data_IF_947367296416
#
_entry.id   IF_947367296416
#
_cell.length_a   1.000
_cell.length_b   1.000
_cell.length_c   1.000
_cell.angle_alpha   90.00
_cell.angle_beta   90.00
_cell.angle_gamma   90.00
#
_symmetry.space_group_name_H-M   'P 1'
#
loop_
_entity.id
_entity.type
_entity.pdbx_description
1 polymer ?
#
# COMPACT_ATOMS: atom_id res chain seq x y z
N UNK A 1 -53.42 -11.31 18.10
CA UNK A 1 -52.44 -10.43 17.77
C UNK A 1 -51.25 -10.69 17.06
N UNK A 2 -50.73 -9.71 15.89
CA UNK A 2 -49.69 -10.18 15.00
C UNK A 2 -48.47 -9.80 15.79
N UNK A 3 -47.14 -10.90 15.77
CA UNK A 3 -45.92 -10.78 15.76
C UNK A 3 -45.18 -9.79 15.01
N UNK A 4 -44.28 -8.84 15.25
CA UNK A 4 -43.64 -8.16 14.12
C UNK A 4 -42.41 -8.79 14.50
N UNK A 5 -42.14 -9.32 13.04
CA UNK A 5 -41.03 -9.85 12.27
C UNK A 5 -39.94 -8.82 11.63
N UNK A 6 -39.39 -8.16 12.53
CA UNK A 6 -38.91 -7.06 12.18
C UNK A 6 -37.16 -7.10 12.96
N UNK A 7 -36.80 -8.53 11.71
CA UNK A 7 -35.41 -9.11 11.92
C UNK A 7 -34.93 -9.18 10.53
N UNK A 8 -33.61 -9.23 10.61
CA UNK A 8 -32.16 -9.17 9.56
C UNK A 8 -32.65 -10.40 8.56
N UNK A 9 -32.36 -10.60 7.35
CA UNK A 9 -32.57 -11.30 6.79
C UNK A 9 -32.18 -12.98 7.17
N UNK A 10 -30.89 -13.09 7.63
CA UNK A 10 -30.66 -14.15 8.22
C UNK A 10 -31.17 -15.04 9.11
N UNK A 11 -31.40 -13.64 10.21
CA UNK A 11 -32.54 -14.25 11.70
C UNK A 11 -33.50 -14.75 10.41
N UNK A 12 -34.29 -14.26 9.65
CA UNK A 12 -35.29 -14.78 9.22
C UNK A 12 -35.72 -16.31 8.69
N UNK A 13 -34.48 -16.23 8.31
CA UNK A 13 -33.98 -17.30 7.27
C UNK A 13 -33.97 -18.46 8.06
N UNK A 14 -33.43 -18.14 9.42
CA UNK A 14 -32.87 -19.13 10.52
C UNK A 14 -33.96 -19.58 11.58
N UNK A 15 -35.13 -18.82 11.66
CA UNK A 15 -36.34 -18.91 12.39
C UNK A 15 -37.26 -19.87 11.26
N UNK A 16 -37.00 -19.37 9.89
CA UNK A 16 -38.14 -19.72 9.12
C UNK A 16 -37.37 -21.56 8.81
N UNK A 17 -35.93 -22.07 9.19
CA UNK A 17 -35.54 -23.32 9.26
C UNK A 17 -35.89 -24.26 10.35
N UNK A 18 -35.78 -23.47 11.34
CA UNK A 18 -36.32 -24.15 12.72
C UNK A 18 -37.77 -24.10 12.63
N UNK A 19 -38.70 -23.11 12.38
CA UNK A 19 -39.69 -24.01 11.76
C UNK A 19 -40.31 -25.22 11.07
N UNK A 20 -38.91 -25.89 10.38
CA UNK A 20 -39.09 -26.86 9.40
C UNK A 20 -39.39 -26.16 7.99
N UNK A 21 -39.61 -24.75 7.73
CA UNK A 21 -40.31 -24.36 6.66
C UNK A 21 -38.83 -24.36 5.45
N UNK A 22 -39.47 -24.55 4.14
CA UNK A 22 -38.75 -24.60 3.00
C UNK A 22 -38.40 -23.64 2.53
N UNK A 23 -37.16 -22.67 2.30
CA UNK A 23 -36.58 -21.62 1.80
C UNK A 23 -36.19 -21.40 0.29
N UNK A 24 -37.39 -20.84 -0.11
CA UNK A 24 -36.76 -20.44 -1.72
C UNK A 24 -35.00 -19.71 -1.36
N UNK A 25 -34.64 -20.34 -2.60
CA UNK A 25 -33.02 -19.67 -2.83
C UNK A 25 -32.82 -18.91 -3.69
N UNK A 26 -33.95 -17.88 -3.91
CA UNK A 26 -33.70 -16.28 -3.80
C UNK A 26 -34.83 -15.63 -3.27
N UNK A 27 -35.15 -16.26 -2.15
CA UNK A 27 -36.36 -15.56 -1.17
C UNK A 27 -35.58 -14.32 -0.70
N UNK A 28 -36.73 -12.93 -1.09
CA UNK A 28 -36.48 -11.72 -0.38
C UNK A 28 -37.19 -11.44 1.34
N UNK A 29 -36.82 -10.38 2.11
CA UNK A 29 -37.32 -10.21 3.16
C UNK A 29 -38.68 -10.69 3.69
N UNK A 30 -39.45 -9.70 2.53
CA UNK A 30 -41.14 -9.65 2.63
C UNK A 30 -41.19 -10.91 2.01
N UNK A 31 -40.90 -12.08 1.40
CA UNK A 31 -41.25 -13.14 1.11
C UNK A 31 -41.02 -14.37 1.98
N UNK A 32 -40.01 -14.25 2.99
CA UNK A 32 -39.71 -14.81 3.97
C UNK A 32 -40.85 -14.57 5.28
N UNK A 33 -41.19 -13.20 5.49
CA UNK A 33 -41.92 -12.87 6.64
C UNK A 33 -43.38 -13.35 5.81
N UNK A 34 -43.96 -13.71 4.80
CA UNK A 34 -45.51 -13.89 4.46
C UNK A 34 -45.43 -14.80 4.21
N UNK A 35 -44.21 -16.10 4.27
CA UNK A 35 -43.82 -17.73 4.48
C UNK A 35 -44.07 -17.68 5.96
N UNK A 36 -43.02 -17.50 7.14
CA UNK A 36 -43.62 -17.57 8.35
C UNK A 36 -44.89 -17.54 8.65
N UNK A 37 -45.53 -15.87 8.22
CA UNK A 37 -46.92 -15.48 8.60
C UNK A 37 -48.08 -16.46 8.50
N UNK A 38 -47.39 -17.26 7.24
CA UNK A 38 -48.62 -18.20 6.53
C UNK A 38 -48.61 -19.84 7.04
N UNK A 39 -48.06 -20.24 7.82
CA UNK A 39 -47.28 -21.26 8.55
C UNK A 39 -48.38 -21.52 9.31
N UNK A 40 -48.62 -23.18 9.27
CA UNK A 40 -49.44 -23.22 9.99
C UNK A 40 -48.86 -23.15 11.51
N UNK A 41 -47.45 -23.88 12.00
CA UNK A 41 -46.97 -22.95 13.20
C UNK A 41 -47.02 -21.70 13.91
N UNK A 42 -47.22 -20.56 13.12
CA UNK A 42 -47.09 -19.12 13.46
C UNK A 42 -48.73 -19.31 13.91
N UNK A 43 -49.45 -19.65 12.84
CA UNK A 43 -51.40 -19.69 13.53
C UNK A 43 -51.57 -20.30 14.70
N UNK A 44 -50.88 -21.56 15.01
CA UNK A 44 -51.36 -22.12 15.80
C UNK A 44 -50.45 -21.71 17.60
N UNK A 45 -49.21 -21.56 17.10
CA UNK A 45 -48.28 -21.57 18.59
C UNK A 45 -47.57 -20.11 18.30
N UNK A 46 -47.77 -19.10 18.32
CA UNK A 46 -47.47 -17.48 17.90
C UNK A 46 -46.05 -17.63 19.56
N UNK A 47 -46.46 -18.09 20.64
CA UNK A 47 -45.37 -17.68 21.47
C UNK A 47 -44.22 -18.89 21.29
N UNK A 48 -44.46 -19.23 20.35
CA UNK A 48 -43.11 -20.13 20.42
C UNK A 48 -42.40 -19.48 18.85
N UNK A 49 -42.86 -19.27 18.17
CA UNK A 49 -42.42 -18.25 16.93
C UNK A 49 -41.52 -17.65 17.92
N UNK A 50 -42.35 -17.01 18.61
CA UNK A 50 -41.82 -15.37 19.59
C UNK A 50 -40.47 -15.87 20.24
N UNK A 51 -40.09 -17.00 20.92
CA UNK A 51 -39.14 -17.08 21.31
C UNK A 51 -38.05 -17.73 20.52
N UNK A 52 -38.62 -18.17 19.49
CA UNK A 52 -37.50 -18.61 17.91
C UNK A 52 -36.92 -16.71 17.23
N UNK A 53 -38.00 -16.07 17.56
CA UNK A 53 -37.37 -14.86 17.03
C UNK A 53 -36.49 -13.78 18.32
N UNK A 54 -37.00 -14.34 19.65
CA UNK A 54 -35.67 -13.59 20.73
C UNK A 54 -34.20 -14.45 20.43
N UNK A 55 -34.78 -15.93 20.25
CA UNK A 55 -33.30 -16.55 20.28
C UNK A 55 -32.33 -16.23 18.86
N UNK A 56 -33.11 -16.24 17.87
CA UNK A 56 -32.13 -15.48 16.69
C UNK A 56 -30.93 -14.25 16.78
N UNK A 57 -31.99 -13.58 17.65
CA UNK A 57 -31.69 -12.04 18.25
C UNK A 57 -30.18 -12.26 19.08
N UNK A 58 -30.81 -12.75 19.84
CA UNK A 58 -30.12 -12.88 20.85
C UNK A 58 -28.38 -14.56 20.17
N UNK A 59 -28.62 -15.16 19.85
CA UNK A 59 -27.44 -15.45 18.54
C UNK A 59 -26.94 -14.71 17.56
N UNK A 60 -27.49 -14.16 17.21
CA UNK A 60 -27.11 -12.57 16.35
C UNK A 60 -26.28 -11.83 17.12
N UNK A 61 -26.41 -11.23 18.28
CA UNK A 61 -25.50 -10.06 18.87
C UNK A 61 -24.77 -10.87 20.36
N UNK A 62 -24.84 -11.98 20.04
CA UNK A 62 -23.59 -13.02 20.91
C UNK A 62 -21.98 -13.20 19.95
N UNK A 63 -22.85 -13.63 18.63
CA UNK A 63 -21.81 -13.87 17.46
C UNK A 63 -21.33 -12.37 17.23
N UNK A 64 -21.95 -11.62 17.25
CA UNK A 64 -20.81 -10.18 16.73
C UNK A 64 -20.15 -9.79 17.85
N UNK A 65 -20.68 -9.94 18.99
CA UNK A 65 -19.81 -9.39 20.39
C UNK A 65 -18.10 -10.83 20.19
N UNK A 66 -18.81 -11.82 19.57
CA UNK A 66 -17.25 -12.68 19.51
C UNK A 66 -16.34 -12.27 18.47
N UNK A 67 -17.28 -11.76 17.20
CA UNK A 67 -16.13 -11.49 16.32
C UNK A 67 -15.37 -10.04 16.44
N UNK A 68 -16.04 -8.95 17.35
CA UNK A 68 -15.27 -8.26 17.81
C UNK A 68 -14.03 -8.53 18.71
N UNK A 69 -14.59 -9.20 19.45
CA UNK A 69 -13.42 -9.80 20.14
C UNK A 69 -12.16 -10.54 19.95
N UNK A 70 -12.54 -11.19 18.71
CA UNK A 70 -11.84 -12.05 17.94
C UNK A 70 -10.50 -10.56 16.71
N UNK A 71 -11.24 -9.65 16.67
CA UNK A 71 -10.95 -8.39 15.58
C UNK A 71 -9.92 -7.74 16.38
N UNK A 72 -10.20 -7.42 18.01
CA UNK A 72 -9.77 -6.57 18.60
C UNK A 72 -8.38 -7.55 18.78
N UNK A 73 -8.28 -9.05 19.34
CA UNK A 73 -7.15 -9.83 19.64
C UNK A 73 -6.44 -9.97 18.63
N UNK A 74 -6.90 -9.90 17.31
CA UNK A 74 -6.11 -9.77 16.48
C UNK A 74 -5.00 -8.81 15.98
N UNK A 75 -5.97 -7.55 16.05
CA UNK A 75 -5.76 -6.38 16.14
C UNK A 75 -4.25 -6.14 16.89
N UNK A 76 -4.46 -6.53 18.33
CA UNK A 76 -3.59 -6.53 19.02
C UNK A 76 -2.36 -7.33 19.23
N UNK A 77 -2.66 -8.65 18.64
CA UNK A 77 -1.55 -9.48 18.21
C UNK A 77 -1.10 -8.85 17.38
N UNK A 78 -1.16 -8.04 16.05
CA UNK A 78 -0.78 -7.70 14.79
C UNK A 78 0.39 -6.21 15.55
N UNK A 79 -0.46 -5.62 16.57
CA UNK A 79 0.89 -4.57 17.46
C UNK A 79 1.87 -4.98 17.78
N UNK A 80 1.56 -5.68 18.74
CA UNK A 80 3.06 -6.71 19.42
C UNK A 80 3.38 -7.30 18.59
N UNK A 81 3.31 -7.93 17.31
CA UNK A 81 4.22 -8.48 16.14
C UNK A 81 4.83 -7.65 15.66
N UNK A 82 4.62 -6.08 15.65
CA UNK A 82 5.27 -5.40 14.98
C UNK A 82 6.59 -4.54 16.45
N UNK A 83 6.05 -4.24 17.35
CA UNK A 83 6.58 -4.12 18.68
C UNK A 83 7.86 -4.68 18.71
N UNK A 84 7.65 -6.42 18.46
CA UNK A 84 8.62 -7.45 19.02
C UNK A 84 10.03 -7.09 17.70
N UNK A 85 9.47 -7.05 16.48
CA UNK A 85 10.32 -7.04 15.06
C UNK A 85 11.09 -5.70 15.68
N UNK A 86 10.37 -4.95 15.99
CA UNK A 86 10.74 -3.21 16.50
C UNK A 86 11.82 -3.52 17.08
N UNK A 87 11.60 -4.17 18.44
CA UNK A 87 12.48 -4.65 19.85
C UNK A 87 14.03 -5.72 18.75
N UNK A 88 13.38 -6.71 18.14
CA UNK A 88 14.63 -7.55 17.50
C UNK A 88 15.96 -6.64 17.12
N UNK A 89 15.20 -5.89 15.65
CA UNK A 89 15.78 -5.05 14.58
C UNK A 89 16.72 -3.91 16.09
N UNK A 90 16.07 -3.41 16.88
CA UNK A 90 16.89 -2.41 17.93
C UNK A 90 18.29 -3.30 18.68
N UNK A 91 17.93 -4.79 18.94
CA UNK A 91 18.79 -5.41 19.43
C UNK A 91 19.75 -5.94 18.54
N UNK A 92 19.41 -6.26 17.34
CA UNK A 92 20.29 -6.41 16.35
C UNK A 92 21.31 -5.42 16.43
N UNK A 93 20.78 -4.30 16.12
CA UNK A 93 21.89 -2.36 15.94
C UNK A 93 22.68 -2.39 17.27
N UNK A 94 22.12 -2.57 18.15
CA UNK A 94 22.93 -2.59 19.75
C UNK A 94 23.87 -3.83 19.52
N UNK A 95 23.93 -5.04 19.33
CA UNK A 95 24.34 -6.17 18.97
C UNK A 95 25.97 -6.11 17.92
N UNK A 96 25.00 -5.33 16.72
CA UNK A 96 26.30 -4.85 15.90
C UNK A 96 26.85 -3.58 16.55
N UNK A 97 26.34 -3.07 17.29
CA UNK A 97 27.26 -1.67 17.95
C UNK A 97 28.55 -1.96 18.73
N UNK A 98 27.94 -3.22 20.10
CA UNK A 98 28.74 -3.97 20.58
C UNK A 98 29.74 -4.72 20.00
N UNK A 99 29.60 -4.97 19.17
CA UNK A 99 30.10 -6.58 18.35
C UNK A 99 31.44 -5.03 17.58
N UNK A 100 31.28 -4.73 17.23
CA UNK A 100 32.47 -3.42 16.79
C UNK A 100 33.03 -2.72 17.80
N UNK A 101 32.30 -2.83 19.19
CA UNK A 101 33.56 -2.43 20.28
C UNK A 101 34.36 -3.53 20.88
N UNK A 102 33.84 -4.83 20.36
CA UNK A 102 34.55 -6.10 21.19
C UNK A 102 36.14 -6.30 20.67
N UNK A 103 35.85 -5.46 19.33
CA UNK A 103 37.37 -5.48 18.15
C UNK A 103 37.75 -4.43 17.76
N UNK A 104 38.12 -3.11 18.74
CA UNK A 104 38.96 -2.22 18.03
C UNK A 104 39.97 -1.57 19.29
N UNK A 105 40.82 -2.46 19.28
CA UNK A 105 42.22 -1.56 19.51
C UNK A 105 42.65 -1.98 17.74
N UNK A 106 41.96 -0.38 17.13
CA UNK A 106 42.54 -0.46 15.86
C UNK A 106 41.23 0.22 14.96
N UNK A 107 41.35 1.71 14.54
CA UNK A 107 40.62 2.03 13.70
C UNK A 107 39.84 1.35 12.61
N UNK A 108 38.27 1.81 12.65
CA UNK A 108 37.20 2.10 11.56
C UNK A 108 36.09 3.03 11.84
N UNK A 109 36.82 4.19 12.75
CA UNK A 109 35.78 5.67 12.87
C UNK A 109 35.51 6.19 11.42
N UNK A 110 36.73 6.03 10.46
CA UNK A 110 36.62 6.94 9.65
C UNK A 110 35.46 6.80 8.30
N UNK A 111 34.99 5.27 8.10
CA UNK A 111 34.87 4.92 6.42
C UNK A 111 33.59 5.39 6.90
N UNK A 112 32.44 5.00 7.85
CA UNK A 112 30.83 5.19 8.21
C UNK A 112 31.14 6.64 8.32
N UNK A 113 31.10 7.55 9.16
CA UNK A 113 31.59 8.68 9.48
C UNK A 113 31.52 9.93 8.32
N UNK A 114 32.53 9.06 7.07
CA UNK A 114 32.80 9.68 5.61
C UNK A 114 31.46 9.24 4.67
N UNK A 115 30.91 8.41 5.11
CA UNK A 115 29.84 7.92 4.46
C UNK A 115 28.06 8.41 4.74
N UNK A 116 28.08 8.77 5.97
CA UNK A 116 26.89 9.34 6.60
C UNK A 116 26.74 10.64 5.76
N UNK A 117 28.35 11.39 6.09
CA UNK A 117 28.57 13.03 5.86
C UNK A 117 28.51 12.67 4.33
N UNK A 118 28.60 11.90 3.49
CA UNK A 118 28.84 11.99 1.88
C UNK A 118 27.40 11.94 1.56
N UNK A 119 26.22 11.04 2.59
CA UNK A 119 24.92 11.04 2.09
C UNK A 119 24.06 12.29 2.29
N UNK A 120 24.34 12.68 3.60
CA UNK A 120 24.05 13.83 4.79
C UNK A 120 24.10 15.18 2.88
N UNK A 121 25.79 15.12 2.96
CA UNK A 121 26.24 16.45 1.79
C UNK A 121 24.98 15.90 0.21
N UNK A 122 24.66 15.33 -0.13
CA UNK A 122 24.18 14.66 -1.01
C UNK A 122 22.93 15.05 -1.08
N UNK A 123 22.25 14.96 -0.29
CA UNK A 123 21.29 15.26 0.17
C UNK A 123 20.76 16.67 0.35
N UNK A 124 21.56 17.43 0.74
CA UNK A 124 21.61 18.48 0.72
C UNK A 124 22.09 19.29 -0.77
N UNK A 125 22.32 18.89 -1.79
CA UNK A 125 22.34 19.05 -3.13
C UNK A 125 21.20 18.56 -3.90
N UNK A 126 20.78 17.28 -3.69
CA UNK A 126 19.99 16.82 -4.27
C UNK A 126 18.07 18.04 -4.10
N UNK A 127 17.84 17.84 -4.90
CA UNK A 127 15.90 17.83 -4.82
C UNK A 127 15.22 16.64 -3.81
N UNK A 128 14.19 17.29 -2.89
CA UNK A 128 13.39 16.46 -2.42
C UNK A 128 13.23 15.62 -2.96
N UNK A 129 13.14 13.66 -1.83
CA UNK A 129 12.86 13.12 -3.09
C UNK A 129 11.05 13.02 -3.28
N UNK A 130 11.06 13.21 -4.62
CA UNK A 130 9.49 13.00 -5.34
C UNK A 130 8.09 12.43 -4.62
N UNK A 131 7.50 13.04 -4.74
CA UNK A 131 5.88 11.92 -4.21
C UNK A 131 5.18 11.90 -5.31
N UNK A 132 5.56 12.58 -6.42
CA UNK A 132 4.37 12.70 -7.76
C UNK A 132 5.83 11.52 -8.86
N UNK A 133 5.37 10.98 -9.87
CA UNK A 133 6.18 10.13 -10.74
C UNK A 133 6.82 11.13 -11.73
N UNK A 134 6.12 12.22 -12.07
CA UNK A 134 7.06 13.39 -13.06
C UNK A 134 8.28 13.77 -12.91
N UNK A 135 8.69 13.92 -11.14
CA UNK A 135 9.87 14.54 -10.79
C UNK A 135 11.21 13.56 -10.28
N UNK A 136 10.63 12.12 -10.77
CA UNK A 136 11.48 11.16 -10.65
C UNK A 136 12.87 11.51 -11.54
N UNK A 137 12.31 12.12 -12.83
CA UNK A 137 13.83 12.26 -13.70
C UNK A 137 14.32 13.31 -13.18
N UNK A 138 13.92 14.46 -12.96
CA UNK A 138 14.84 15.76 -12.80
C UNK A 138 15.28 15.08 -11.18
N UNK A 139 14.96 14.75 -10.20
CA UNK A 139 15.47 14.15 -8.54
C UNK A 139 16.60 13.32 -9.42
N UNK A 140 17.06 12.03 -10.22
CA UNK A 140 17.77 11.51 -10.96
C UNK A 140 19.14 12.51 -11.03
N UNK A 141 18.92 13.16 -12.36
CA UNK A 141 19.58 14.05 -13.12
C UNK A 141 20.10 15.17 -11.83
N UNK A 142 19.56 15.67 -10.57
CA UNK A 142 20.18 16.28 -9.95
C UNK A 142 20.95 15.22 -8.88
N UNK A 143 20.76 14.16 -8.40
CA UNK A 143 21.23 13.43 -7.35
C UNK A 143 22.76 12.80 -8.62
N UNK A 144 22.61 12.78 -9.45
CA UNK A 144 23.28 12.01 -10.71
C UNK A 144 24.85 13.34 -10.76
N UNK A 145 24.31 14.61 -10.84
CA UNK A 145 24.88 15.87 -10.53
C UNK A 145 25.67 15.90 -9.14
N UNK A 146 24.87 15.74 -8.31
CA UNK A 146 25.35 15.68 -7.03
C UNK A 146 26.37 14.88 -6.48
N UNK A 147 26.48 13.39 -7.26
CA UNK A 147 27.53 12.29 -7.48
C UNK A 147 28.76 12.87 -8.31
N UNK A 148 28.49 13.89 -9.42
CA UNK A 148 29.63 14.09 -9.94
C UNK A 148 30.25 14.96 -8.84
N UNK A 149 29.49 15.90 -8.71
CA UNK A 149 30.26 17.21 -7.59
C UNK A 149 31.53 16.48 -6.61
N UNK A 150 31.07 15.50 -5.61
CA UNK A 150 31.05 15.17 -4.62
C UNK A 150 32.30 14.05 -5.08
N UNK A 151 32.48 13.61 -6.25
CA UNK A 151 33.35 12.38 -6.72
C UNK A 151 33.11 11.00 -6.39
N UNK A 152 31.74 10.65 -5.92
CA UNK A 152 31.20 9.73 -5.47
C UNK A 152 32.03 8.27 -6.31
N UNK A 153 32.22 7.08 -5.90
CA UNK A 153 32.78 6.13 -6.02
C UNK A 153 31.07 5.14 -6.64
N UNK A 154 31.20 4.43 -7.60
CA UNK A 154 30.40 3.79 -8.61
C UNK A 154 29.70 2.80 -6.96
N UNK A 155 30.37 2.31 -6.62
CA UNK A 155 29.85 1.20 -5.81
C UNK A 155 29.70 1.58 -4.34
N UNK A 156 29.57 2.98 -4.17
CA UNK A 156 28.21 3.66 -3.29
C UNK A 156 27.17 4.09 -3.44
N UNK A 157 27.40 4.32 -4.36
CA UNK A 157 26.02 5.50 -5.48
C UNK A 157 24.63 4.49 -5.34
N UNK A 158 24.73 2.92 -5.05
CA UNK A 158 23.65 2.29 -5.01
C UNK A 158 23.08 2.60 -3.35
N UNK A 159 24.19 2.17 -2.49
CA UNK A 159 24.03 2.49 -1.16
C UNK A 159 23.16 3.85 -0.56
N UNK A 160 24.19 5.37 -1.27
CA UNK A 160 23.38 6.59 -1.25
C UNK A 160 22.30 5.88 -1.26
N UNK A 161 22.32 5.88 -2.64
CA UNK A 161 20.65 5.91 -3.41
C UNK A 161 19.15 5.33 -2.53
N UNK A 162 19.59 4.22 -2.39
CA UNK A 162 19.03 3.43 -1.10
C UNK A 162 18.51 4.23 0.24
N UNK A 163 19.84 5.09 0.91
CA UNK A 163 20.04 5.37 1.93
C UNK A 163 19.19 6.89 2.15
N UNK A 164 19.07 6.97 0.18
CA UNK A 164 17.95 8.63 0.44
C UNK A 164 17.12 8.72 0.09
N UNK A 165 16.04 7.37 -0.39
CA UNK A 165 14.76 6.96 -0.75
C UNK A 165 13.92 6.31 0.12
N UNK A 166 14.76 5.46 1.32
CA UNK A 166 14.60 4.65 2.40
C UNK A 166 13.17 3.90 2.29
N UNK A 167 12.09 4.05 3.31
CA UNK A 167 11.17 2.93 3.01
C UNK A 167 10.21 3.15 1.73
N UNK A 168 10.42 4.03 0.82
CA UNK A 168 9.25 4.55 -0.74
C UNK A 168 10.28 3.29 -1.42
N UNK A 169 10.65 2.55 -1.36
CA UNK A 169 11.45 1.65 -2.10
C UNK A 169 11.41 -0.06 -1.33
N UNK A 170 11.68 0.09 -0.35
CA UNK A 170 11.38 -1.34 0.88
C UNK A 170 10.56 -2.15 0.04
N UNK A 171 9.65 -1.86 -0.31
CA UNK A 171 8.59 -3.15 -1.17
C UNK A 171 8.96 -3.83 -2.12
N UNK A 172 9.55 -2.53 -2.92
CA UNK A 172 10.34 -3.06 -4.20
C UNK A 172 12.06 -3.45 -4.20
N UNK A 173 12.68 -3.24 -2.81
CA UNK A 173 13.74 -4.18 -2.58
C UNK A 173 12.94 -5.69 -2.20
N UNK A 174 12.37 -5.75 -1.91
CA UNK A 174 11.53 -7.30 -1.52
C UNK A 174 12.23 -8.13 -2.37
N UNK A 175 11.88 -8.00 -3.46
CA UNK A 175 12.18 -8.97 -4.61
C UNK A 175 13.34 -8.88 -5.38
N UNK A 176 14.39 -8.45 -5.55
CA UNK A 176 15.81 -7.86 -5.91
C UNK A 176 16.11 -8.69 -5.12
N UNK A 177 17.57 -8.94 -6.32
CA UNK A 177 18.49 -9.98 -5.70
C UNK A 177 19.47 -8.71 -4.85
N UNK A 178 20.40 -9.36 -4.12
CA UNK A 178 21.36 -8.87 -3.11
C UNK A 178 22.22 -8.35 -4.30
N UNK A 179 22.62 -9.07 -5.47
CA UNK A 179 23.79 -8.30 -6.24
C UNK A 179 23.38 -7.14 -6.91
N UNK A 180 22.07 -7.05 -7.31
CA UNK A 180 21.21 -5.98 -7.91
C UNK A 180 21.23 -4.76 -7.23
N UNK A 181 21.16 -5.14 -5.89
CA UNK A 181 20.96 -4.26 -4.89
C UNK A 181 22.30 -3.53 -4.84
N UNK A 182 23.76 -3.94 -5.03
CA UNK A 182 24.76 -3.44 -5.37
C UNK A 182 24.84 -2.02 -6.54
N UNK A 183 23.82 -2.51 -7.86
CA UNK A 183 24.13 -1.97 -8.92
C UNK A 183 23.13 -1.01 -8.97
N UNK A 184 23.96 0.79 -8.88
CA UNK A 184 22.88 1.78 -9.00
C UNK A 184 22.18 2.31 -10.06
N UNK A 185 22.79 1.16 -11.78
CA UNK A 185 22.15 1.85 -12.97
C UNK A 185 20.68 0.68 -12.81
N UNK A 186 20.56 -0.64 -12.21
CA UNK A 186 19.50 -1.48 -11.60
C UNK A 186 18.84 -0.89 -11.11
N UNK A 187 19.15 -0.44 -10.02
CA UNK A 187 18.08 0.39 -8.84
C UNK A 187 17.58 1.50 -9.80
N UNK A 188 18.44 2.48 -10.37
CA UNK A 188 17.75 3.61 -11.23
C UNK A 188 16.81 3.26 -11.80
N UNK A 189 17.12 2.00 -12.76
CA UNK A 189 15.97 1.46 -14.04
C UNK A 189 14.40 0.71 -12.88
N UNK A 190 14.82 0.20 -12.00
CA UNK A 190 13.61 -0.09 -11.08
C UNK A 190 13.32 0.90 -10.82
N UNK A 191 13.36 1.35 -10.01
CA UNK A 191 12.63 2.92 -9.46
C UNK A 191 11.78 3.98 -10.92
N UNK A 192 12.53 3.79 -11.92
CA UNK A 192 11.83 4.86 -12.97
C UNK A 192 11.19 3.91 -13.84
N UNK A 193 10.83 2.57 -13.29
CA UNK A 193 9.53 1.87 -14.17
C UNK A 193 8.45 1.68 -12.86
N UNK A 194 9.13 1.54 -11.80
CA UNK A 194 8.00 1.30 -10.68
C UNK A 194 7.15 3.16 -10.51
N UNK A 195 7.83 4.24 -11.05
CA UNK A 195 7.32 5.43 -10.32
C UNK A 195 7.51 5.92 -11.49
N UNK A 196 7.58 5.57 -13.25
CA UNK A 196 6.84 6.33 -13.91
C UNK A 196 5.93 6.91 -14.72
N UNK A 197 5.61 7.98 -14.58
CA UNK A 197 3.81 7.93 -15.09
C UNK A 197 3.30 7.33 -16.06
N UNK A 198 2.05 6.36 -15.96
CA UNK A 198 1.37 6.07 -16.85
C UNK A 198 1.41 6.64 -18.43
N UNK A 199 1.06 6.24 -19.55
CA UNK A 199 0.77 7.50 -20.34
C UNK A 199 -0.71 8.44 -20.46
N UNK A 200 -1.71 7.39 -19.56
CA UNK A 200 -2.56 7.86 -19.09
C UNK A 200 -2.58 9.13 -18.18
N UNK A 201 -1.75 9.11 -16.77
CA UNK A 201 -1.24 10.08 -16.36
C UNK A 201 -0.72 10.75 -16.68
N UNK A 202 0.72 10.73 -17.62
CA UNK A 202 0.80 12.10 -18.54
C UNK A 202 0.12 12.78 -19.13
N UNK A 203 -0.90 12.11 -19.97
CA UNK A 203 -2.15 13.12 -20.46
C UNK A 203 -3.29 13.87 -19.22
N UNK A 204 -3.68 13.06 -18.21
CA UNK A 204 -3.93 13.49 -17.13
C UNK A 204 -3.13 15.08 -16.66
N UNK A 205 -2.01 15.20 -16.28
CA UNK A 205 -1.72 16.01 -16.11
C UNK A 205 -0.91 17.11 -16.97
N UNK A 206 -1.32 16.89 -18.18
CA UNK A 206 -1.24 17.44 -19.29
C UNK A 206 -2.17 18.44 -19.30
N UNK A 207 -3.50 18.02 -19.06
CA UNK A 207 -4.72 18.35 -19.02
C UNK A 207 -5.07 19.47 -18.29
N UNK A 208 -4.58 18.88 -16.50
CA UNK A 208 -4.87 19.42 -15.52
C UNK A 208 -3.72 20.21 -15.55
N UNK A 209 -2.24 20.97 -16.38
CA UNK A 209 -1.80 21.75 -16.20
C UNK A 209 -2.03 23.21 -16.24
N UNK A 210 -1.72 24.09 -14.76
CA UNK A 210 -2.18 25.66 -14.65
C UNK A 210 -0.96 26.31 -14.66
N UNK A 211 -0.90 27.51 -15.07
CA UNK A 211 0.29 28.31 -14.76
C UNK A 211 0.78 28.83 -13.20
N UNK A 212 1.58 28.56 -12.21
CA UNK A 212 1.89 28.80 -11.26
C UNK A 212 2.26 30.37 -10.94
N UNK A 213 1.76 30.73 -9.83
CA UNK A 213 1.71 31.94 -9.35
C UNK A 213 3.16 32.44 -9.09
N UNK A 214 4.61 31.26 -9.32
CA UNK A 214 6.03 31.58 -9.14
C UNK A 214 6.33 31.51 -10.89
N UNK A 215 5.78 31.69 -11.72
CA UNK A 215 6.26 31.09 -13.35
C UNK A 215 5.48 32.15 -13.67
N UNK A 216 6.57 32.59 -15.26
CA UNK A 216 5.73 33.63 -16.29
C UNK A 216 5.63 32.58 -16.92
N UNK A 217 4.87 33.10 -18.18
CA UNK A 217 3.87 32.41 -19.41
C UNK A 217 5.05 31.62 -20.09
N UNK A 218 6.16 31.94 -20.39
CA UNK A 218 7.26 31.46 -21.05
C UNK A 218 7.76 30.37 -20.31
N UNK A 219 7.82 30.40 -18.97
CA UNK A 219 8.24 29.10 -18.43
C UNK A 219 7.33 28.26 -17.94
N UNK A 220 5.87 28.57 -18.24
CA UNK A 220 4.52 27.69 -18.35
C UNK A 220 4.87 27.01 -19.41
N UNK A 221 4.48 27.84 -20.84
CA UNK A 221 4.79 26.65 -22.05
C UNK A 221 5.86 26.31 -22.20
N UNK A 222 7.15 26.62 -21.80
CA UNK A 222 8.09 25.61 -21.74
C UNK A 222 8.06 24.46 -20.86
N UNK A 223 7.20 24.02 -19.80
CA UNK A 223 6.84 23.09 -19.05
C UNK A 223 5.54 22.31 -19.23
N UNK A 224 4.96 22.66 -19.78
CA UNK A 224 3.40 22.36 -20.60
C UNK A 224 4.22 21.30 -21.76
N UNK A 225 4.55 22.82 -22.66
CA UNK A 225 5.21 21.50 -23.59
C UNK A 225 6.11 20.62 -23.28
N UNK A 226 6.90 20.50 -22.49
CA UNK A 226 8.26 19.34 -22.02
C UNK A 226 6.84 18.33 -21.35
N UNK A 227 5.93 18.73 -20.72
CA UNK A 227 5.04 17.40 -20.33
C UNK A 227 4.09 17.20 -21.70
N UNK A 228 4.19 17.49 -22.41
CA UNK A 228 2.98 16.83 -23.77
C UNK A 228 4.08 15.99 -24.48
N UNK A 229 5.70 16.73 -25.00
CA UNK A 229 6.54 15.62 -25.36
C UNK A 229 6.87 14.68 -24.65
N UNK A 230 6.52 14.53 -23.30
CA UNK A 230 6.67 13.39 -22.43
C UNK A 230 6.13 12.52 -22.91
N UNK A 231 4.53 12.82 -22.62
CA UNK A 231 3.52 11.97 -22.81
C UNK A 231 3.29 10.91 -24.16
N UNK A 232 4.50 11.79 -25.52
CA UNK A 232 4.42 11.04 -26.90
C UNK A 232 5.51 10.41 -26.45
N UNK A 233 6.30 10.35 -25.71
CA UNK A 233 7.32 9.14 -25.91
C UNK A 233 7.01 8.33 -24.83
N UNK A 234 6.30 8.40 -23.81
CA UNK A 234 5.17 7.15 -22.84
C UNK A 234 4.60 6.27 -24.16
N UNK A 235 3.48 7.05 -24.33
CA UNK A 235 2.74 6.36 -25.54
C UNK A 235 3.56 5.45 -27.14
N UNK A 236 4.52 6.03 -27.21
CA UNK A 236 5.41 5.33 -28.38
C UNK A 236 6.48 4.44 -27.80
N UNK A 237 6.78 4.49 -26.50
CA UNK A 237 7.47 3.33 -25.64
C UNK A 237 6.27 2.24 -25.36
N UNK A 238 5.44 2.15 -24.95
CA UNK A 238 3.89 1.51 -24.84
C UNK A 238 3.55 0.59 -26.21
N UNK A 239 3.36 1.42 -27.52
CA UNK A 239 3.19 1.01 -28.76
C UNK A 239 4.91 -0.06 -29.27
N UNK A 240 5.86 0.58 -28.81
CA UNK A 240 6.96 -0.42 -29.37
C UNK A 240 6.91 -2.01 -28.53
N UNK A 241 6.91 -1.80 -27.09
CA UNK A 241 6.32 -3.16 -26.18
C UNK A 241 5.16 -4.06 -26.59
N UNK A 242 4.50 -3.50 -27.02
CA UNK A 242 3.21 -4.22 -27.31
C UNK A 242 2.93 -5.12 -28.94
N UNK A 243 4.03 -4.05 -29.71
CA UNK A 243 4.63 -4.85 -31.22
C UNK A 243 5.45 -6.04 -30.70
N UNK A 244 6.22 -5.62 -29.45
CA UNK A 244 7.05 -6.81 -29.32
C UNK A 244 6.75 -7.99 -28.85
N UNK A 245 5.65 -7.54 -28.48
CA UNK A 245 4.91 -8.99 -27.79
C UNK A 245 4.10 -9.46 -28.53
N UNK A 246 3.83 -8.54 -29.28
CA UNK A 246 2.90 -9.54 -30.88
C UNK A 246 3.92 -10.37 -32.07
N UNK A 247 5.27 -10.54 -31.19
CA UNK A 247 5.90 -11.01 -32.10
C UNK A 247 6.16 -12.82 -31.66
N UNK A 248 6.25 -12.75 -30.35
CA UNK A 248 6.07 -14.26 -29.83
C UNK A 248 4.70 -14.85 -29.66
#
# INVERSE_FOLDING_TARGET
MALKLNVKKDELIWVAVEMGLEIPSKAKIIDLKKLIESSAVYKNDIEFVRSLVENALEKSKQEAEKNEREAEIQLEKIKLSQIEKQLELAKVRKESEKNSQSLESGEPSSITDKLESLVKSIKTLTIQVPVRSESFNLFFHALEKAFQIKSVPDELKAEILLNILGERVNNLLTYVSQEDLSNYVKIKELILREFEPTPQECLSNFKKARKLPSENYVQFASRLSAAFDYYCVCVSCVKLMNSALCVI
#
